data_IF_948231580855
#
_entry.id   IF_948231580855
#
_cell.length_a   1.000
_cell.length_b   1.000
_cell.length_c   1.000
_cell.angle_alpha   90.00
_cell.angle_beta   90.00
_cell.angle_gamma   90.00
#
_symmetry.space_group_name_H-M   'P 1'
#
loop_
_entity.id
_entity.type
_entity.pdbx_description
1 polymer ?
#
# COMPACT_ATOMS: atom_id res chain seq x y z
N UNK A 1 1.93 -34.11 3.26
CA UNK A 1 1.52 -34.21 1.26
C UNK A 1 1.04 -32.98 1.04
N UNK A 2 1.98 -32.23 0.52
CA UNK A 2 1.72 -30.23 0.01
C UNK A 2 0.74 -30.53 -1.06
N UNK A 3 -0.52 -30.06 -1.33
CA UNK A 3 -1.15 -29.89 -2.61
C UNK A 3 -1.18 -28.49 -3.41
N UNK A 4 -1.05 -28.24 -4.41
CA UNK A 4 -0.61 -27.31 -5.21
C UNK A 4 -1.45 -27.13 -5.53
N UNK A 5 -2.32 -25.92 -5.97
CA UNK A 5 -3.48 -25.43 -7.10
C UNK A 5 -2.37 -24.01 -7.84
N UNK A 6 -2.43 -24.49 -8.91
CA UNK A 6 -1.92 -24.04 -9.73
C UNK A 6 -2.74 -23.03 -10.74
N UNK A 7 -3.00 -21.66 -10.66
CA UNK A 7 -3.25 -20.85 -12.05
C UNK A 7 -3.16 -21.49 -13.25
N UNK A 8 -3.55 -21.56 -14.26
CA UNK A 8 -3.04 -22.00 -15.57
C UNK A 8 -2.05 -20.64 -15.94
N UNK A 9 -0.66 -20.68 -16.58
CA UNK A 9 0.20 -19.71 -17.36
C UNK A 9 -0.41 -19.37 -18.43
N UNK A 10 -0.97 -18.21 -18.58
CA UNK A 10 -1.08 -17.93 -20.44
C UNK A 10 0.14 -18.33 -21.23
N UNK A 11 -0.42 -19.42 -21.80
CA UNK A 11 0.32 -20.69 -22.79
C UNK A 11 1.17 -19.54 -23.49
N UNK A 12 2.73 -19.79 -23.18
CA UNK A 12 3.37 -19.11 -24.24
C UNK A 12 3.27 -20.11 -25.25
N UNK A 13 2.14 -20.02 -26.16
CA UNK A 13 2.21 -20.17 -27.67
C UNK A 13 2.87 -19.14 -28.87
N UNK A 14 3.70 -20.08 -29.66
CA UNK A 14 4.36 -19.59 -30.56
C UNK A 14 3.19 -19.15 -31.66
N UNK A 15 2.48 -17.85 -31.98
CA UNK A 15 2.27 -17.35 -32.90
C UNK A 15 1.63 -16.27 -33.04
N UNK A 16 1.89 -15.27 -34.52
CA UNK A 16 2.50 -14.66 -34.68
C UNK A 16 0.77 -13.22 -34.89
N UNK A 17 1.39 -11.93 -33.92
CA UNK A 17 -0.12 -11.17 -33.49
C UNK A 17 0.36 -10.33 -32.76
N UNK A 18 0.28 -9.10 -33.17
CA UNK A 18 0.68 -8.05 -32.02
C UNK A 18 -0.06 -7.81 -30.53
N UNK A 19 -0.45 -8.97 -29.89
CA UNK A 19 -1.16 -8.13 -28.61
C UNK A 19 0.19 -8.22 -27.56
N UNK A 20 0.39 -6.67 -26.84
CA UNK A 20 0.81 -6.71 -25.64
C UNK A 20 0.75 -7.61 -24.49
N UNK A 21 1.93 -8.39 -24.64
CA UNK A 21 2.28 -9.53 -23.31
C UNK A 21 2.69 -8.36 -22.41
N UNK A 22 1.64 -8.17 -21.40
CA UNK A 22 2.25 -8.36 -19.88
C UNK A 22 2.93 -9.02 -19.02
N UNK A 23 4.61 -8.70 -19.34
CA UNK A 23 5.18 -9.25 -18.71
C UNK A 23 5.18 -10.33 -17.03
N UNK A 24 4.98 -10.96 -16.95
CA UNK A 24 4.66 -11.72 -15.66
C UNK A 24 5.87 -12.56 -14.74
N UNK A 25 5.95 -13.03 -13.46
CA UNK A 25 6.71 -13.72 -12.76
C UNK A 25 5.86 -14.44 -12.06
N UNK A 26 6.43 -15.92 -12.95
CA UNK A 26 6.19 -16.66 -11.67
C UNK A 26 6.22 -17.00 -10.30
N UNK A 27 5.71 -16.97 -9.34
CA UNK A 27 5.55 -17.38 -8.26
C UNK A 27 4.83 -18.26 -7.39
N UNK A 28 5.53 -18.99 -6.15
CA UNK A 28 4.54 -20.26 -5.58
C UNK A 28 4.80 -20.13 -4.06
N UNK A 29 3.56 -20.07 -3.88
CA UNK A 29 3.35 -19.33 -2.08
C UNK A 29 2.63 -20.94 -1.86
N UNK A 30 3.19 -21.12 -0.15
CA UNK A 30 2.55 -22.09 0.39
C UNK A 30 2.28 -21.79 1.63
N UNK A 31 1.15 -22.11 1.99
CA UNK A 31 0.40 -22.17 3.53
C UNK A 31 1.83 -22.17 4.68
N UNK A 32 1.60 -21.39 5.69
CA UNK A 32 2.68 -21.72 6.77
C UNK A 32 2.17 -23.05 7.61
N UNK A 33 0.74 -22.86 7.76
CA UNK A 33 0.35 -24.18 8.30
C UNK A 33 -0.51 -25.29 7.37
N UNK A 34 0.10 -25.73 6.87
CA UNK A 34 -1.33 -26.93 5.65
C UNK A 34 -2.29 -27.24 6.30
N UNK A 35 -2.54 -27.58 7.44
CA UNK A 35 -3.60 -28.14 8.03
C UNK A 35 -5.22 -27.11 7.66
N UNK A 36 -4.57 -25.92 7.61
CA UNK A 36 -5.75 -24.83 7.79
C UNK A 36 -6.42 -25.16 6.51
N UNK A 37 -5.56 -25.38 5.54
CA UNK A 37 -6.83 -25.57 3.99
C UNK A 37 -7.37 -27.29 4.26
N UNK A 38 -7.46 -27.98 5.37
CA UNK A 38 -8.48 -28.96 5.79
C UNK A 38 -8.79 -29.64 4.75
N UNK A 39 -9.67 -30.09 4.02
CA UNK A 39 -9.90 -30.74 2.47
C UNK A 39 -9.74 -30.30 1.02
N UNK A 40 -9.47 -28.94 1.09
CA UNK A 40 -9.95 -27.74 0.02
C UNK A 40 -8.89 -28.32 -0.91
N UNK A 41 -8.98 -28.43 -2.13
CA UNK A 41 -8.00 -28.77 -3.37
C UNK A 41 -8.49 -27.86 -4.27
N UNK A 42 -7.99 -27.37 -5.29
CA UNK A 42 -8.33 -25.95 -6.49
C UNK A 42 -9.48 -25.32 -5.88
N UNK A 43 -9.34 -24.54 -4.37
CA UNK A 43 -10.56 -23.69 -4.51
C UNK A 43 -10.02 -22.31 -4.83
N UNK A 44 -10.86 -21.78 -5.32
CA UNK A 44 -10.66 -20.37 -5.40
C UNK A 44 -9.44 -19.78 -4.30
N UNK A 45 -8.83 -18.41 -4.69
CA UNK A 45 -7.80 -18.10 -3.58
C UNK A 45 -8.09 -16.19 -3.96
N UNK A 46 -7.32 -15.79 -2.94
CA UNK A 46 -7.10 -14.31 -3.16
C UNK A 46 -5.36 -14.31 -2.61
N UNK A 47 -4.58 -13.74 -3.11
CA UNK A 47 -3.20 -13.37 -2.45
C UNK A 47 -2.95 -12.19 -2.53
N UNK A 48 -2.54 -11.36 -1.56
CA UNK A 48 -2.52 -10.18 -1.05
C UNK A 48 -0.86 -10.15 -1.27
N UNK A 49 -0.50 -9.26 -2.05
CA UNK A 49 1.38 -9.51 -2.12
C UNK A 49 1.57 -7.68 -1.39
N UNK A 50 2.62 -7.82 -0.19
CA UNK A 50 2.93 -6.67 0.30
C UNK A 50 4.23 -6.35 0.07
N UNK A 51 4.41 -5.38 -0.59
CA UNK A 51 5.25 -4.71 -1.31
C UNK A 51 6.54 -4.08 -0.93
N UNK A 52 6.01 -3.50 0.13
CA UNK A 52 6.58 -2.28 1.05
C UNK A 52 5.61 -2.10 2.23
N UNK A 53 6.27 -2.11 3.10
CA UNK A 53 6.58 -1.57 5.10
C UNK A 53 7.50 -0.40 5.85
N UNK A 54 6.60 0.02 6.26
CA UNK A 54 7.43 0.66 7.15
C UNK A 54 6.93 0.75 8.95
N UNK A 55 7.96 0.75 9.65
CA UNK A 55 7.60 1.05 11.41
C UNK A 55 8.08 2.22 11.91
N UNK A 56 7.72 2.57 13.34
CA UNK A 56 7.98 3.89 13.41
C UNK A 56 8.39 5.05 12.90
N UNK A 57 6.82 4.92 11.96
CA UNK A 57 6.44 6.74 11.21
C UNK A 57 5.29 7.38 11.31
N UNK A 58 5.81 8.31 11.36
CA UNK A 58 4.56 9.33 10.87
C UNK A 58 3.40 9.18 10.03
N UNK A 59 2.11 8.83 10.29
CA UNK A 59 0.91 8.45 9.14
C UNK A 59 -0.34 9.62 9.08
N UNK A 60 -0.45 10.30 8.30
CA UNK A 60 -1.77 10.65 8.38
C UNK A 60 -2.47 10.38 7.24
N UNK A 61 -3.99 10.97 7.33
CA UNK A 61 -4.95 10.70 6.23
C UNK A 61 -4.06 11.26 4.89
N UNK A 62 -4.35 10.36 3.67
CA UNK A 62 -4.48 11.04 2.28
C UNK A 62 -4.88 12.62 2.27
N UNK A 63 -5.65 12.50 2.51
CA UNK A 63 -7.19 13.85 2.69
C UNK A 63 -6.74 15.26 3.54
N UNK A 64 -5.72 15.10 4.13
CA UNK A 64 -4.94 15.60 5.05
C UNK A 64 -3.61 16.60 4.24
N UNK A 65 -3.31 16.11 3.15
CA UNK A 65 -2.14 16.49 2.34
C UNK A 65 -2.73 17.77 1.54
N UNK A 66 -2.05 18.75 1.55
CA UNK A 66 -2.72 20.17 1.16
C UNK A 66 -1.21 20.30 0.10
N UNK A 67 -1.83 20.14 -1.19
CA UNK A 67 -0.54 20.81 -2.22
C UNK A 67 -0.28 22.21 -2.40
N UNK A 68 0.63 22.72 -2.19
CA UNK A 68 1.74 23.75 -2.05
C UNK A 68 1.62 23.84 -3.60
N UNK A 69 1.91 25.44 -4.01
CA UNK A 69 1.97 26.23 -5.03
C UNK A 69 3.61 25.85 -5.64
N UNK A 70 4.67 25.55 -4.84
CA UNK A 70 6.21 24.80 -5.15
C UNK A 70 6.10 23.72 -5.63
N UNK A 71 4.56 22.55 -5.47
CA UNK A 71 4.83 20.96 -5.50
C UNK A 71 5.27 20.39 -4.50
N UNK A 72 5.77 21.46 -3.02
CA UNK A 72 5.69 20.18 -2.01
C UNK A 72 4.14 20.71 -1.32
N UNK A 73 4.36 19.61 -0.03
CA UNK A 73 3.15 19.09 0.42
C UNK A 73 3.09 19.52 1.70
N UNK A 74 1.76 19.70 2.49
CA UNK A 74 1.88 20.00 3.96
C UNK A 74 0.90 19.70 3.97
N UNK A 75 0.77 19.77 5.76
CA UNK A 75 0.17 19.14 6.93
C UNK A 75 -0.46 20.62 7.54
N UNK A 76 -2.29 20.57 7.81
CA UNK A 76 -2.10 21.63 8.59
C UNK A 76 -2.00 21.19 10.30
N UNK A 77 -1.91 21.58 11.41
CA UNK A 77 -1.52 20.82 12.64
C UNK A 77 -2.39 21.71 13.43
N UNK A 78 -2.41 21.32 14.21
CA UNK A 78 -2.97 22.44 15.92
C UNK A 78 -2.36 21.96 16.68
N UNK A 79 -1.53 22.98 17.93
CA UNK A 79 -0.95 22.77 18.38
C UNK A 79 -0.56 24.09 19.60
N UNK A 80 -1.01 23.75 20.80
CA UNK A 80 -1.49 24.77 21.69
C UNK A 80 -2.71 25.63 21.47
N UNK A 81 -3.48 25.15 20.51
CA UNK A 81 -4.87 25.88 20.28
C UNK A 81 -4.55 26.96 19.13
N UNK A 82 -3.35 27.03 17.87
CA UNK A 82 -3.12 27.71 17.14
C UNK A 82 -3.12 26.88 16.07
N UNK A 83 -3.34 27.05 14.65
CA UNK A 83 -3.21 26.15 13.29
C UNK A 83 -1.99 26.55 12.69
N UNK A 84 -1.00 25.85 12.31
CA UNK A 84 0.05 26.01 11.48
C UNK A 84 0.28 25.03 10.38
N UNK A 85 0.69 25.79 9.19
CA UNK A 85 1.22 24.49 7.78
C UNK A 85 2.68 24.02 8.47
N UNK A 86 2.56 22.79 7.88
CA UNK A 86 3.74 22.35 8.29
C UNK A 86 4.14 21.69 6.59
N UNK A 87 5.38 22.10 6.14
CA UNK A 87 5.80 21.34 4.77
C UNK A 87 6.22 20.04 5.13
N UNK A 88 5.66 19.23 4.46
CA UNK A 88 5.90 17.57 4.70
C UNK A 88 6.24 16.87 3.58
N UNK A 89 7.23 15.91 3.27
CA UNK A 89 8.12 15.10 2.36
C UNK A 89 6.90 13.37 2.52
N UNK A 90 6.26 13.35 1.79
CA UNK A 90 5.23 12.31 1.90
C UNK A 90 5.97 10.92 1.45
N UNK A 91 6.10 10.20 2.04
CA UNK A 91 6.95 8.82 1.32
C UNK A 91 5.56 7.37 1.28
N UNK A 92 5.72 6.51 1.90
CA UNK A 92 4.77 5.17 1.65
C UNK A 92 3.31 5.63 1.94
N UNK A 93 2.47 4.78 0.84
CA UNK A 93 1.19 5.48 1.06
C UNK A 93 0.64 3.78 0.88
N UNK A 94 0.06 3.73 2.59
CA UNK A 94 -0.52 2.48 2.83
C UNK A 94 -1.89 2.61 3.17
N UNK A 95 -2.43 1.05 3.35
CA UNK A 95 -3.26 0.52 3.53
C UNK A 95 -4.35 1.33 4.04
N UNK A 96 -5.59 1.51 3.42
CA UNK A 96 -6.74 2.23 4.57
C UNK A 96 -6.60 3.88 4.31
N UNK A 97 -5.82 4.57 3.28
CA UNK A 97 -5.60 5.66 2.94
C UNK A 97 -4.76 6.52 3.87
N UNK A 98 -3.96 6.07 4.20
CA UNK A 98 -2.93 6.88 5.08
C UNK A 98 -1.52 7.01 3.87
N UNK A 99 -1.20 8.12 4.59
CA UNK A 99 0.25 8.37 3.94
C UNK A 99 1.49 8.77 5.35
N UNK A 100 2.77 8.27 4.91
CA UNK A 100 3.75 8.64 6.10
C UNK A 100 4.45 10.11 5.51
N UNK A 101 4.58 10.64 6.23
CA UNK A 101 5.26 12.33 6.30
C UNK A 101 6.10 12.15 7.23
N UNK A 102 7.03 12.94 6.33
CA UNK A 102 8.06 13.74 7.39
C UNK A 102 8.34 14.95 6.99
N UNK A 103 8.40 15.95 8.31
CA UNK A 103 8.90 16.97 7.99
C UNK A 103 9.20 18.06 9.63
N UNK A 104 10.03 18.66 9.41
CA UNK A 104 10.79 19.25 10.10
C UNK A 104 9.44 20.35 11.17
N UNK A 105 8.97 19.83 12.87
CA UNK A 105 8.52 20.70 13.36
C UNK A 105 6.89 19.48 13.38
N UNK A 106 6.86 18.57 12.90
CA UNK A 106 5.84 17.52 12.37
C UNK A 106 6.79 16.61 13.82
N UNK A 107 5.59 15.99 14.87
CA UNK A 107 5.55 15.62 16.11
C UNK A 107 4.41 14.05 16.44
N UNK A 108 4.87 13.27 17.08
CA UNK A 108 3.58 12.17 17.63
C UNK A 108 2.82 13.25 17.94
N UNK A 109 1.60 12.61 18.20
CA UNK A 109 0.77 13.58 18.94
C UNK A 109 0.18 14.66 17.98
N UNK A 110 0.73 15.34 17.31
CA UNK A 110 0.26 16.84 16.67
C UNK A 110 -1.31 15.89 16.03
N UNK A 111 -2.04 17.00 15.75
CA UNK A 111 -3.54 16.88 15.95
C UNK A 111 -3.83 17.00 14.29
N UNK A 112 -3.82 16.63 13.05
CA UNK A 112 -3.67 17.22 12.31
C UNK A 112 -5.42 17.11 11.23
N UNK A 113 -5.39 18.39 10.73
CA UNK A 113 -6.91 18.80 10.34
C UNK A 113 -7.10 18.04 9.25
N UNK A 114 -8.45 17.15 9.02
CA UNK A 114 -8.34 16.24 8.14
C UNK A 114 -10.27 17.27 6.95
N UNK A 115 -10.76 17.07 6.20
CA UNK A 115 -11.68 17.39 5.55
C UNK A 115 -12.98 16.78 6.11
N UNK A 116 -14.01 17.24 6.91
CA UNK A 116 -15.10 16.90 7.20
C UNK A 116 -15.95 15.89 6.12
N UNK A 117 -16.63 14.67 5.92
CA UNK A 117 -17.02 14.16 4.49
C UNK A 117 -18.07 14.90 4.46
#
# INVERSE_FOLDING_TARGET
>A
MSRVAAQPSPAQGQNQGGGQQNPSVAVTVTLADESVAGTLDQAPVYVSITSASKKGVLAVPVTALLAQPNGNYAVAVRAGGERRLVTVRPGLFGDGGLVEVSGAGLAEGDLVEVPAS
#
